data_IF_711750275123
#
_entry.id   IF_711750275123
#
_cell.length_a   1.000
_cell.length_b   1.000
_cell.length_c   1.000
_cell.angle_alpha   90.00
_cell.angle_beta   90.00
_cell.angle_gamma   90.00
#
_symmetry.space_group_name_H-M   'P 1'
#
loop_
_entity.id
_entity.type
_entity.pdbx_description
1 polymer ?
#
# COMPACT_ATOMS: atom_id res chain seq x y z
N UNK A 1 10.66 -10.65 -32.35
CA UNK A 1 11.10 -10.52 -31.32
C UNK A 1 11.12 -12.11 -31.01
N UNK A 2 11.82 -12.68 -31.61
CA UNK A 2 11.59 -14.38 -30.48
C UNK A 2 13.14 -14.89 -29.86
N UNK A 3 13.64 -14.17 -29.56
CA UNK A 3 15.02 -14.09 -29.04
C UNK A 3 15.16 -14.74 -27.29
N UNK A 4 13.75 -14.29 -26.72
CA UNK A 4 14.01 -13.77 -25.21
C UNK A 4 12.99 -15.24 -24.28
N UNK A 5 11.88 -15.66 -25.69
CA UNK A 5 11.11 -16.73 -25.35
C UNK A 5 11.99 -18.32 -24.87
N UNK A 6 12.85 -18.69 -25.15
CA UNK A 6 13.42 -19.57 -24.42
C UNK A 6 14.63 -19.26 -23.56
N UNK A 7 14.64 -17.86 -22.79
CA UNK A 7 15.10 -17.91 -21.72
C UNK A 7 13.55 -17.78 -20.67
N UNK A 8 13.04 -17.64 -21.11
CA UNK A 8 11.19 -17.32 -20.16
C UNK A 8 10.76 -18.81 -19.65
N UNK A 9 11.39 -19.54 -20.66
CA UNK A 9 10.60 -20.74 -20.31
C UNK A 9 11.60 -21.56 -19.99
N UNK A 10 12.76 -21.18 -19.38
CA UNK A 10 13.52 -22.11 -18.60
C UNK A 10 12.75 -21.41 -17.28
N UNK A 11 12.26 -20.63 -16.68
CA UNK A 11 11.35 -20.31 -15.55
C UNK A 11 10.32 -21.42 -15.57
N UNK A 12 10.07 -21.61 -14.03
CA UNK A 12 8.70 -22.54 -14.00
C UNK A 12 7.67 -22.21 -14.45
N UNK A 13 7.48 -20.87 -14.19
CA UNK A 13 6.42 -19.90 -14.74
C UNK A 13 6.13 -19.87 -16.10
N UNK A 14 7.08 -19.53 -16.34
CA UNK A 14 7.62 -19.23 -18.00
C UNK A 14 6.41 -20.00 -19.16
N UNK A 15 5.67 -20.72 -19.50
CA UNK A 15 4.47 -21.15 -19.38
C UNK A 15 3.27 -20.55 -19.40
N UNK A 16 3.21 -19.97 -18.06
CA UNK A 16 1.77 -19.41 -18.12
C UNK A 16 1.84 -17.80 -18.50
N UNK A 17 3.31 -17.22 -18.36
CA UNK A 17 3.36 -16.24 -18.82
C UNK A 17 3.15 -16.02 -20.52
N UNK A 18 3.88 -16.83 -21.21
CA UNK A 18 3.02 -17.09 -22.77
C UNK A 18 1.60 -17.50 -23.33
N UNK A 19 0.77 -18.07 -22.35
CA UNK A 19 -0.75 -18.29 -22.62
C UNK A 19 -0.85 -16.92 -22.46
N UNK A 20 -1.07 -15.88 -21.66
CA UNK A 20 -1.25 -14.61 -21.51
C UNK A 20 -0.90 -14.02 -22.92
N UNK A 21 0.00 -14.45 -23.48
CA UNK A 21 0.55 -13.72 -25.18
C UNK A 21 -0.35 -14.19 -26.18
N UNK A 22 -0.89 -13.30 -26.96
CA UNK A 22 -1.55 -13.55 -28.46
C UNK A 22 -0.50 -12.93 -29.51
N UNK A 23 -0.72 -13.89 -30.66
CA UNK A 23 0.36 -13.40 -31.95
C UNK A 23 -0.51 -12.59 -33.02
N UNK A 24 0.00 -11.65 -32.74
CA UNK A 24 -0.65 -10.90 -34.29
C UNK A 24 0.41 -10.73 -35.18
N UNK A 25 0.15 -10.55 -36.33
CA UNK A 25 1.13 -10.33 -37.23
C UNK A 25 2.37 -10.66 -37.20
N UNK A 26 2.69 -11.87 -36.76
CA UNK A 26 4.31 -12.48 -36.06
C UNK A 26 4.94 -11.48 -35.19
N UNK A 27 4.11 -11.26 -34.00
CA UNK A 27 4.52 -10.20 -33.25
C UNK A 27 3.86 -10.76 -31.70
N UNK A 28 4.71 -11.01 -30.98
CA UNK A 28 3.47 -11.40 -29.42
C UNK A 28 3.12 -10.02 -28.97
N UNK A 29 1.39 -10.11 -28.63
CA UNK A 29 0.96 -9.08 -27.72
C UNK A 29 0.28 -9.16 -26.85
N UNK A 30 0.16 -8.28 -25.84
CA UNK A 30 -0.74 -8.90 -25.04
C UNK A 30 -2.52 -9.47 -25.13
N UNK A 31 -2.86 -10.49 -24.38
CA UNK A 31 -3.90 -11.24 -24.84
C UNK A 31 -4.99 -9.90 -24.42
N UNK A 32 -6.26 -10.25 -24.98
CA UNK A 32 -7.89 -9.73 -24.45
C UNK A 32 -8.15 -9.71 -23.04
N UNK A 33 -7.23 -10.48 -22.07
CA UNK A 33 -8.16 -10.57 -21.05
C UNK A 33 -7.14 -9.47 -20.15
N UNK A 34 -6.52 -8.03 -20.72
CA UNK A 34 -5.50 -6.96 -20.33
C UNK A 34 -6.55 -6.14 -20.84
N UNK A 35 -7.94 -5.98 -21.41
CA UNK A 35 -7.99 -4.83 -22.24
C UNK A 35 -9.63 -5.29 -21.57
N UNK A 36 -10.18 -6.35 -21.87
CA UNK A 36 -11.82 -6.63 -21.55
C UNK A 36 -11.87 -7.74 -20.85
N UNK A 37 -13.08 -7.86 -20.56
CA UNK A 37 -13.71 -9.10 -19.83
C UNK A 37 -13.76 -10.17 -21.04
N UNK A 38 -13.42 -11.43 -20.75
CA UNK A 38 -13.07 -12.72 -21.63
C UNK A 38 -13.94 -13.82 -20.88
N UNK A 39 -14.77 -13.90 -19.65
CA UNK A 39 -15.14 -14.91 -18.84
C UNK A 39 -16.44 -15.20 -19.62
N UNK A 40 -17.39 -14.52 -20.16
CA UNK A 40 -18.78 -14.46 -20.84
C UNK A 40 -18.32 -14.63 -22.12
N UNK A 41 -19.58 -15.09 -23.11
CA UNK A 41 -19.57 -15.31 -24.52
C UNK A 41 -20.49 -13.92 -24.41
N UNK A 42 -20.09 -13.47 -25.74
CA UNK A 42 -21.06 -11.79 -25.54
C UNK A 42 -22.30 -12.16 -26.53
N UNK A 43 -23.27 -12.09 -25.91
CA UNK A 43 -24.72 -12.44 -26.48
C UNK A 43 -24.57 -10.88 -26.57
N UNK A 44 -25.26 -11.04 -27.43
CA UNK A 44 -25.72 -9.51 -28.47
C UNK A 44 -27.32 -9.51 -27.95
N UNK A 45 -27.35 -8.92 -26.62
CA UNK A 45 -28.66 -8.23 -26.08
C UNK A 45 -29.05 -7.25 -26.98
N UNK A 46 -30.07 -7.75 -27.79
CA UNK A 46 -30.72 -6.26 -28.65
C UNK A 46 -31.41 -5.12 -28.47
N UNK A 47 -31.82 -5.63 -27.49
CA UNK A 47 -32.24 -3.85 -26.32
C UNK A 47 -32.72 -4.34 -24.91
N UNK A 48 -32.52 -3.24 -24.27
CA UNK A 48 -33.27 -3.50 -22.56
C UNK A 48 -33.94 -2.54 -22.27
N UNK A 49 -34.56 -2.79 -21.56
CA UNK A 49 -35.54 -1.60 -21.00
C UNK A 49 -35.49 -1.13 -19.83
N UNK A 50 -34.02 -1.44 -18.79
CA UNK A 50 -33.95 -1.37 -17.75
C UNK A 50 -32.49 -0.52 -18.01
N UNK A 51 -32.34 0.54 -16.88
CA UNK A 51 -30.43 1.45 -17.09
C UNK A 51 -29.78 0.41 -16.45
N UNK A 52 -30.38 -0.31 -15.69
CA UNK A 52 -29.07 -1.23 -14.57
C UNK A 52 -28.94 -2.12 -15.23
N UNK A 53 -29.34 -2.91 -16.12
CA UNK A 53 -29.42 -4.04 -16.94
C UNK A 53 -28.21 -3.49 -17.73
N UNK A 54 -28.75 -2.70 -18.39
CA UNK A 54 -27.57 -1.77 -19.45
C UNK A 54 -26.11 -1.85 -18.53
N UNK A 55 -26.38 -1.00 -17.98
CA UNK A 55 -25.02 -1.09 -16.98
C UNK A 55 -24.28 -2.30 -16.63
N UNK A 56 -25.12 -3.34 -16.36
CA UNK A 56 -24.38 -4.62 -16.48
C UNK A 56 -23.91 -5.62 -17.78
N UNK A 57 -24.80 -4.80 -18.86
CA UNK A 57 -24.18 -5.38 -20.57
C UNK A 57 -22.85 -4.57 -20.85
N UNK A 58 -22.83 -3.35 -20.13
CA UNK A 58 -21.91 -2.28 -20.62
C UNK A 58 -20.48 -2.80 -19.88
N UNK A 59 -20.69 -3.29 -18.47
CA UNK A 59 -19.65 -4.19 -17.54
C UNK A 59 -19.01 -4.98 -17.75
N UNK A 60 -20.17 -6.16 -19.02
CA UNK A 60 -19.61 -7.31 -18.75
C UNK A 60 -18.83 -7.05 -20.46
N UNK A 61 -19.27 -6.69 -21.17
CA UNK A 61 -18.83 -5.89 -22.31
C UNK A 61 -17.03 -5.41 -22.32
N UNK A 62 -17.50 -3.71 -21.83
CA UNK A 62 -16.10 -3.26 -21.73
C UNK A 62 -15.29 -3.28 -20.50
N UNK A 63 -15.92 -3.62 -19.27
CA UNK A 63 -15.70 -3.45 -18.07
C UNK A 63 -15.04 -2.04 -17.53
N UNK A 64 -15.94 -1.18 -18.43
CA UNK A 64 -15.98 -0.16 -17.92
C UNK A 64 -17.70 0.63 -17.52
N UNK A 65 -17.94 2.00 -17.41
CA UNK A 65 -19.64 2.06 -17.86
C UNK A 65 -19.07 3.31 -19.28
N UNK A 66 -19.81 2.25 -20.38
CA UNK A 66 -19.76 3.17 -21.85
C UNK A 66 -21.55 4.28 -22.15
N UNK A 67 -21.70 4.80 -21.40
CA UNK A 67 -22.84 5.39 -21.98
C UNK A 67 -23.49 5.61 -23.43
N UNK A 68 -22.45 5.71 -24.31
CA UNK A 68 -22.78 5.55 -25.31
C UNK A 68 -23.55 4.11 -25.70
N UNK A 69 -22.65 2.86 -25.37
CA UNK A 69 -23.30 1.78 -25.36
C UNK A 69 -24.91 1.60 -25.04
N UNK A 70 -24.75 1.85 -23.36
CA UNK A 70 -26.04 1.94 -22.65
C UNK A 70 -27.66 2.25 -23.90
N UNK A 71 -26.95 3.85 -23.97
CA UNK A 71 -28.06 4.72 -25.07
C UNK A 71 -28.63 3.83 -26.40
N UNK A 72 -27.80 2.56 -26.82
CA UNK A 72 -27.73 2.10 -27.96
C UNK A 72 -28.76 1.21 -27.65
N UNK A 73 -28.19 0.69 -26.37
CA UNK A 73 -29.13 -0.73 -26.01
C UNK A 73 -30.62 -0.06 -24.89
N UNK A 74 -31.32 0.94 -24.62
CA UNK A 74 -31.93 1.16 -24.21
C UNK A 74 -32.94 2.40 -24.66
N UNK A 75 -32.14 3.08 -25.72
CA UNK A 75 -32.84 4.05 -26.39
C UNK A 75 -32.96 5.32 -25.39
N UNK A 76 -32.24 5.61 -24.66
CA UNK A 76 -32.82 6.88 -23.70
C UNK A 76 -31.78 7.67 -23.86
N UNK A 77 -31.88 9.15 -23.42
CA UNK A 77 -30.71 9.90 -23.16
C UNK A 77 -29.74 9.61 -22.05
N UNK A 78 -28.69 10.25 -21.92
CA UNK A 78 -27.66 9.88 -20.63
C UNK A 78 -28.04 10.61 -19.55
N UNK A 79 -28.77 11.69 -19.54
CA UNK A 79 -29.49 12.38 -18.93
C UNK A 79 -30.40 11.48 -17.52
N UNK A 80 -31.14 10.55 -18.69
CA UNK A 80 -32.30 9.95 -17.92
C UNK A 80 -31.34 8.67 -17.25
N UNK A 81 -30.07 8.25 -18.58
CA UNK A 81 -29.41 7.21 -17.97
C UNK A 81 -28.72 7.41 -16.39
N UNK A 82 -27.89 8.73 -16.16
CA UNK A 82 -27.11 8.87 -15.66
C UNK A 82 -28.23 9.28 -14.29
N UNK A 83 -29.43 9.75 -14.18
CA UNK A 83 -30.37 10.37 -13.54
C UNK A 83 -30.84 8.88 -12.15
N UNK A 84 -31.39 8.05 -13.75
CA UNK A 84 -31.22 6.55 -12.95
C UNK A 84 -30.61 5.75 -12.21
N UNK A 85 -29.04 6.46 -12.48
CA UNK A 85 -28.35 5.15 -11.96
C UNK A 85 -27.53 6.03 -10.74
N UNK A 86 -27.86 7.15 -10.44
CA UNK A 86 -27.48 8.46 -8.96
C UNK A 86 -27.52 7.03 -8.26
N UNK A 87 -25.77 7.58 -7.57
CA UNK A 87 -25.75 7.09 -6.35
C UNK A 87 -25.06 5.59 -6.91
N UNK A 88 -25.04 4.93 -7.69
CA UNK A 88 -24.57 3.93 -8.33
C UNK A 88 -23.30 4.23 -9.63
N UNK A 89 -23.14 5.35 -10.16
CA UNK A 89 -21.89 5.09 -10.79
C UNK A 89 -21.48 7.02 -10.42
N UNK A 90 -20.65 7.66 -10.81
CA UNK A 90 -19.72 8.17 -9.99
C UNK A 90 -18.71 9.06 -11.41
N UNK A 91 -18.94 10.56 -11.87
CA UNK A 91 -17.63 10.71 -13.10
C UNK A 91 -16.70 10.76 -11.87
N UNK A 92 -15.50 10.34 -12.96
CA UNK A 92 -14.41 10.57 -12.22
C UNK A 92 -13.20 11.14 -12.91
N UNK A 93 -13.12 12.37 -12.87
CA UNK A 93 -12.40 13.49 -13.78
C UNK A 93 -10.81 13.06 -13.81
N UNK A 94 -10.36 12.26 -13.01
CA UNK A 94 -8.91 12.03 -13.30
C UNK A 94 -8.65 11.04 -14.50
N UNK A 95 -9.88 10.19 -14.82
CA UNK A 95 -9.86 8.91 -16.07
C UNK A 95 -10.85 10.04 -16.80
N UNK A 96 -11.10 10.97 -16.55
CA UNK A 96 -12.15 11.74 -17.64
C UNK A 96 -13.66 10.83 -17.96
N UNK A 97 -14.28 9.59 -17.40
CA UNK A 97 -15.46 8.87 -17.57
C UNK A 97 -15.71 9.01 -16.00
N UNK A 98 -16.93 7.86 -16.49
CA UNK A 98 -17.86 7.34 -15.62
C UNK A 98 -17.20 5.92 -14.68
N UNK A 99 -17.42 5.75 -13.43
CA UNK A 99 -17.10 4.62 -12.94
C UNK A 99 -17.68 4.09 -11.71
N UNK A 100 -18.59 2.42 -11.58
CA UNK A 100 -19.52 2.54 -10.27
C UNK A 100 -18.79 2.77 -9.06
N UNK A 101 -19.90 2.69 -8.28
CA UNK A 101 -19.46 3.38 -6.91
C UNK A 101 -18.01 2.10 -6.61
N UNK A 102 -18.66 1.08 -6.37
CA UNK A 102 -17.56 -0.06 -5.59
C UNK A 102 -16.08 0.29 -6.33
N UNK A 103 -15.97 0.79 -7.16
CA UNK A 103 -14.57 0.89 -8.07
C UNK A 103 -14.36 2.47 -7.88
N UNK A 104 -14.98 3.10 -7.94
CA UNK A 104 -14.98 4.42 -7.31
C UNK A 104 -14.09 4.78 -6.09
N UNK A 105 -15.19 4.15 -4.90
CA UNK A 105 -14.50 4.58 -3.59
C UNK A 105 -13.21 3.26 -3.35
N UNK A 106 -13.07 2.75 -4.08
CA UNK A 106 -11.92 1.84 -3.49
C UNK A 106 -10.38 2.07 -4.14
N UNK A 107 -9.56 2.10 -2.67
CA UNK A 107 -8.16 2.14 -3.20
C UNK A 107 -7.89 3.29 -2.03
N UNK A 108 -6.71 3.81 -2.21
CA UNK A 108 -6.81 5.15 -0.98
C UNK A 108 -7.92 7.09 -1.70
N UNK A 109 -8.61 6.55 -0.95
CA UNK A 109 -9.82 7.29 -1.27
C UNK A 109 -9.12 8.57 -0.49
N UNK A 110 -8.21 8.74 0.32
CA UNK A 110 -7.62 10.19 0.85
C UNK A 110 -7.00 10.82 -0.31
N UNK A 111 -5.90 10.19 -0.99
CA UNK A 111 -5.20 10.55 -1.77
C UNK A 111 -5.94 10.67 -3.25
N UNK A 112 -6.69 10.40 -3.50
CA UNK A 112 -7.86 10.52 -4.57
C UNK A 112 -8.57 11.60 -4.21
N UNK A 113 -9.25 11.80 -3.15
CA UNK A 113 -9.97 13.46 -3.24
C UNK A 113 -9.47 14.00 -3.01
N UNK A 114 -7.96 14.36 -2.40
CA UNK A 114 -6.78 15.59 -2.66
C UNK A 114 -6.40 15.71 -4.28
N UNK A 115 -6.30 14.57 -4.97
CA UNK A 115 -6.49 14.75 -6.57
C UNK A 115 -7.36 15.72 -7.35
N UNK A 116 -8.18 15.21 -7.05
CA UNK A 116 -9.66 15.63 -7.20
C UNK A 116 -9.95 17.07 -7.27
N UNK A 117 -9.76 17.11 -5.80
CA UNK A 117 -9.63 18.70 -5.38
C UNK A 117 -8.36 19.38 -6.03
N UNK A 118 -7.51 18.79 -6.04
CA UNK A 118 -6.46 19.52 -6.93
C UNK A 118 -6.80 19.78 -8.76
N UNK A 119 -7.53 18.80 -9.35
CA UNK A 119 -8.18 19.04 -10.38
C UNK A 119 -9.53 20.36 -10.89
N UNK A 120 -9.85 20.16 -9.47
CA UNK A 120 -11.02 21.18 -9.71
C UNK A 120 -10.65 22.56 -9.26
N UNK A 121 -9.43 22.62 -8.80
CA UNK A 121 -8.85 24.12 -8.67
C UNK A 121 -8.17 24.61 -10.02
N UNK A 122 -7.99 23.28 -10.77
CA UNK A 122 -6.82 24.07 -11.94
C UNK A 122 -7.98 23.99 -12.95
N UNK A 123 -9.11 23.54 -13.21
CA UNK A 123 -10.31 23.61 -14.16
C UNK A 123 -11.55 24.77 -13.57
N UNK A 124 -12.02 26.16 -14.09
CA UNK A 124 -12.59 26.90 -13.42
C UNK A 124 -14.09 26.52 -13.60
N UNK A 125 -14.64 25.94 -14.28
CA UNK A 125 -16.06 25.06 -14.80
C UNK A 125 -16.02 24.53 -13.06
N UNK A 126 -17.26 25.10 -12.49
CA UNK A 126 -17.83 24.17 -11.15
C UNK A 126 -18.59 23.24 -11.83
N UNK A 127 -18.11 21.90 -11.83
CA UNK A 127 -18.89 20.96 -12.70
C UNK A 127 -19.81 19.94 -11.22
N UNK A 128 -21.18 19.98 -11.41
CA UNK A 128 -21.98 19.52 -10.07
C UNK A 128 -22.06 18.17 -10.01
N UNK A 129 -20.98 17.35 -11.11
CA UNK A 129 -20.72 15.63 -11.22
C UNK A 129 -19.34 15.36 -9.94
N UNK A 130 -18.65 16.48 -10.06
CA UNK A 130 -17.43 16.20 -9.72
C UNK A 130 -17.99 16.84 -8.28
N UNK A 131 -18.63 17.56 -7.67
CA UNK A 131 -19.13 17.68 -6.13
C UNK A 131 -19.59 16.30 -5.80
N UNK A 132 -20.75 15.78 -6.32
CA UNK A 132 -21.37 14.46 -5.98
C UNK A 132 -20.23 13.22 -6.03
N UNK A 133 -19.26 13.19 -6.68
CA UNK A 133 -18.15 12.28 -6.69
C UNK A 133 -17.03 12.55 -5.54
N UNK A 134 -17.16 13.63 -5.21
CA UNK A 134 -16.66 13.86 -3.48
C UNK A 134 -17.29 14.05 -2.22
N UNK A 135 -18.31 13.76 -2.67
CA UNK A 135 -19.69 13.64 -1.19
C UNK A 135 -19.53 12.07 -0.98
N UNK A 136 -19.29 11.58 -2.20
CA UNK A 136 -19.17 10.02 -2.16
C UNK A 136 -17.97 9.40 -1.65
N UNK A 137 -16.81 10.25 -2.07
CA UNK A 137 -15.27 9.53 -1.33
C UNK A 137 -15.64 10.05 0.17
N UNK A 138 -16.01 11.19 0.34
CA UNK A 138 -16.08 11.69 1.74
C UNK A 138 -16.88 10.72 2.85
N UNK A 139 -17.79 10.32 2.03
CA UNK A 139 -18.75 9.47 3.21
C UNK A 139 -17.43 7.64 3.24
N UNK A 140 -17.02 7.12 2.24
CA UNK A 140 -16.28 6.07 2.22
C UNK A 140 -15.08 6.10 2.61
N UNK A 141 -14.19 7.36 3.70
CA UNK A 141 -13.69 7.51 4.47
C UNK A 141 -13.67 6.39 5.36
N UNK A 142 -12.68 5.73 5.57
CA UNK A 142 -12.36 4.69 6.84
C UNK A 142 -12.10 5.55 7.85
N UNK A 143 -13.08 5.22 8.95
CA UNK A 143 -12.76 5.80 10.29
C UNK A 143 -10.83 6.07 10.98
N UNK A 144 -10.89 7.21 11.50
CA UNK A 144 -9.83 7.58 11.41
C UNK A 144 -9.37 6.92 12.61
N UNK A 145 -8.23 5.95 13.13
CA UNK A 145 -7.40 5.35 14.41
C UNK A 145 -6.79 6.23 14.95
N UNK A 146 -7.00 6.16 15.99
CA UNK A 146 -6.68 7.27 17.16
C UNK A 146 -4.91 6.32 17.54
N UNK A 147 -4.81 7.35 18.11
CA UNK A 147 -3.31 7.14 18.22
C UNK A 147 -2.88 6.30 19.59
N UNK A 148 -3.84 6.30 20.16
CA UNK A 148 -4.03 5.27 21.38
C UNK A 148 -3.75 3.57 21.27
N UNK A 149 -4.83 3.09 19.70
CA UNK A 149 -4.85 2.26 19.45
C UNK A 149 -3.88 1.76 18.68
N UNK A 150 -2.88 2.67 18.23
CA UNK A 150 -1.67 2.23 17.31
C UNK A 150 -0.66 1.42 18.05
N UNK A 151 -0.87 0.27 17.93
CA UNK A 151 0.55 -0.57 18.72
C UNK A 151 1.66 -0.68 17.38
N UNK A 152 2.89 -0.89 17.77
CA UNK A 152 4.21 -0.43 16.98
C UNK A 152 5.14 -0.77 17.44
N UNK A 153 6.44 -1.34 17.60
CA UNK A 153 7.55 -1.39 17.58
C UNK A 153 8.54 -0.10 17.86
N UNK A 154 9.48 -0.41 18.19
CA UNK A 154 10.74 0.76 17.88
C UNK A 154 11.60 -0.08 17.04
N UNK A 155 11.98 0.64 15.67
CA UNK A 155 12.46 -0.02 14.69
C UNK A 155 11.28 -1.13 13.39
N UNK A 156 10.35 -0.18 13.27
CA UNK A 156 9.23 -0.60 12.48
C UNK A 156 10.16 -0.44 10.74
N UNK A 157 9.85 -0.59 10.24
CA UNK A 157 10.63 -0.99 8.28
C UNK A 157 10.03 0.64 7.91
N UNK A 158 8.55 0.38 8.19
CA UNK A 158 7.78 1.77 7.57
C UNK A 158 8.22 2.79 8.12
N UNK A 159 8.54 3.46 9.22
CA UNK A 159 8.83 4.56 9.72
C UNK A 159 10.04 4.78 9.52
N UNK A 160 10.10 6.09 8.89
CA UNK A 160 11.45 6.81 8.29
C UNK A 160 12.59 6.79 9.63
N UNK A 161 13.47 6.70 9.41
CA UNK A 161 14.65 6.39 10.53
C UNK A 161 15.40 8.13 10.76
N UNK A 162 15.11 8.62 10.23
CA UNK A 162 15.01 10.06 10.70
C UNK A 162 13.82 10.64 11.79
N UNK A 163 13.10 10.24 11.89
CA UNK A 163 12.21 9.77 13.15
C UNK A 163 12.39 9.18 14.29
N UNK A 164 13.01 8.00 14.15
CA UNK A 164 14.26 7.71 15.47
C UNK A 164 15.39 7.97 15.52
N UNK A 165 15.83 8.73 14.40
CA UNK A 165 17.03 9.46 15.08
C UNK A 165 16.68 10.93 15.76
N UNK A 166 15.99 11.35 15.06
CA UNK A 166 15.46 12.68 16.04
C UNK A 166 14.71 12.35 17.26
N UNK A 167 14.33 11.14 17.56
CA UNK A 167 13.45 10.93 19.12
C UNK A 167 14.93 10.83 19.61
N UNK A 168 15.53 10.02 19.52
CA UNK A 168 16.88 9.27 20.46
C UNK A 168 17.56 10.85 20.45
N UNK A 169 18.04 11.83 19.02
CA UNK A 169 19.05 12.64 19.20
C UNK A 169 18.12 13.61 20.64
N UNK A 170 17.24 13.47 20.71
CA UNK A 170 16.23 14.41 21.78
C UNK A 170 16.48 13.80 23.14
N UNK A 171 16.22 12.33 23.03
CA UNK A 171 16.28 11.71 24.64
C UNK A 171 17.67 11.61 25.06
N UNK A 172 18.62 11.35 23.99
CA UNK A 172 20.30 11.12 24.82
C UNK A 172 20.84 12.69 24.64
N UNK A 173 20.02 13.40 23.67
CA UNK A 173 21.09 15.03 24.33
C UNK A 173 22.31 15.26 23.43
N UNK A 174 22.06 14.05 22.40
CA UNK A 174 23.33 14.21 21.34
C UNK A 174 22.70 13.69 19.82
N UNK A 175 23.94 14.22 18.86
CA UNK A 175 23.39 13.64 17.39
C UNK A 175 23.45 12.16 17.40
N UNK A 176 22.44 11.50 17.30
CA UNK A 176 22.20 10.17 16.65
C UNK A 176 21.75 9.98 15.77
N UNK A 177 22.92 8.93 14.81
CA UNK A 177 22.33 8.92 12.86
C UNK A 177 22.24 7.32 12.90
N UNK A 178 20.86 7.37 12.61
CA UNK A 178 20.53 6.10 12.28
C UNK A 178 20.09 5.73 10.89
N UNK A 179 20.31 4.98 10.60
CA UNK A 179 20.46 4.02 8.87
C UNK A 179 19.89 2.50 8.56
N UNK A 180 19.23 2.71 8.03
CA UNK A 180 18.43 1.16 7.55
C UNK A 180 18.91 0.68 6.65
N UNK A 181 19.94 -0.53 6.23
CA UNK A 181 19.80 -1.37 4.69
C UNK A 181 18.80 -2.26 4.36
N UNK A 182 18.07 -2.22 3.88
CA UNK A 182 17.23 -3.48 3.08
C UNK A 182 17.73 -4.13 2.69
N UNK A 183 19.24 -4.49 2.07
CA UNK A 183 19.49 -5.75 1.69
C UNK A 183 19.92 -6.41 2.75
N UNK A 184 20.70 -6.05 3.70
CA UNK A 184 20.98 -6.41 5.00
C UNK A 184 20.04 -6.92 6.31
N UNK A 185 18.76 -6.42 6.10
CA UNK A 185 17.57 -6.07 6.96
C UNK A 185 18.36 -5.62 8.22
N UNK A 186 19.14 -4.91 8.32
CA UNK A 186 19.88 -4.08 9.36
C UNK A 186 19.80 -2.64 10.12
N UNK A 187 19.51 -2.41 11.16
CA UNK A 187 19.89 -0.70 11.05
C UNK A 187 21.27 -0.74 12.25
N UNK A 188 21.83 0.46 11.56
CA UNK A 188 23.28 0.90 12.21
C UNK A 188 22.89 2.10 12.71
N UNK A 189 23.62 2.28 14.05
CA UNK A 189 23.44 3.06 15.01
C UNK A 189 24.88 4.20 15.19
N UNK A 190 24.93 5.54 15.36
CA UNK A 190 26.52 6.11 15.42
C UNK A 190 25.68 7.32 16.24
N UNK A 191 26.61 7.45 16.92
CA UNK A 191 26.35 9.14 17.77
C UNK A 191 27.50 9.65 17.49
N UNK A 192 27.76 10.92 17.19
CA UNK A 192 28.87 11.79 17.20
C UNK A 192 29.81 12.41 18.48
N UNK A 193 28.97 11.80 19.66
CA UNK A 193 29.67 12.69 21.15
C UNK A 193 29.10 11.49 22.19
N UNK A 194 29.78 10.86 23.18
CA UNK A 194 29.24 10.12 23.77
C UNK A 194 28.85 10.94 25.35
N UNK A 195 27.92 11.03 25.85
CA UNK A 195 27.48 11.67 26.90
C UNK A 195 26.95 10.98 28.21
N UNK A 196 26.80 11.05 29.47
CA UNK A 196 26.70 10.78 31.02
C UNK A 196 25.56 9.77 30.50
N UNK A 197 24.44 10.58 29.81
CA UNK A 197 23.06 9.92 29.42
C UNK A 197 23.09 8.61 28.94
N UNK A 198 24.15 8.37 27.94
CA UNK A 198 24.63 7.17 27.14
C UNK A 198 25.25 5.59 28.29
N UNK A 199 26.25 6.87 29.12
CA UNK A 199 27.17 5.08 29.90
C UNK A 199 26.82 5.74 31.02
N UNK A 200 25.61 6.03 32.12
CA UNK A 200 25.18 5.90 33.01
C UNK A 200 23.69 6.15 33.12
N UNK A 201 22.89 6.67 32.69
CA UNK A 201 21.27 6.83 33.05
C UNK A 201 20.70 5.60 32.29
N UNK A 202 20.94 5.61 30.45
CA UNK A 202 20.31 4.52 29.77
C UNK A 202 21.47 3.40 29.67
N UNK A 203 22.16 2.99 30.86
CA UNK A 203 23.24 2.07 31.05
C UNK A 203 23.08 0.86 31.91
N UNK A 204 23.15 -0.05 31.44
CA UNK A 204 22.13 -1.30 32.23
C UNK A 204 23.35 -2.33 32.86
N UNK A 205 23.76 -1.95 33.72
CA UNK A 205 25.33 -2.89 34.39
C UNK A 205 24.29 -4.52 34.77
N UNK A 206 24.67 -5.34 33.86
CA UNK A 206 24.81 -7.09 34.47
C UNK A 206 26.11 -7.10 35.07
N UNK A 207 25.82 -8.65 35.39
CA UNK A 207 26.66 -9.30 36.31
C UNK A 207 28.06 -9.54 35.90
N UNK A 208 28.03 -9.74 34.11
CA UNK A 208 28.82 -9.86 33.17
C UNK A 208 29.35 -8.95 32.50
N UNK A 209 28.20 -8.18 32.25
CA UNK A 209 28.16 -7.41 30.82
C UNK A 209 27.72 -6.60 31.35
N UNK A 210 27.82 -4.50 30.90
CA UNK A 210 26.98 -3.70 30.78
C UNK A 210 26.51 -3.36 29.48
N UNK A 211 25.36 -2.94 28.69
CA UNK A 211 24.73 -2.44 28.01
C UNK A 211 24.79 -1.04 27.72
N UNK A 212 25.29 -0.21 27.38
CA UNK A 212 25.05 1.08 27.03
C UNK A 212 24.05 1.39 26.51
N UNK A 213 23.93 2.88 26.75
CA UNK A 213 22.34 3.26 25.93
C UNK A 213 22.43 2.70 24.60
N UNK A 214 23.46 2.79 23.52
CA UNK A 214 23.50 2.98 22.33
C UNK A 214 23.46 1.20 21.72
N UNK A 215 24.24 0.32 22.96
CA UNK A 215 23.88 -0.87 22.65
C UNK A 215 22.76 -1.38 22.84
N UNK A 216 21.64 -0.70 23.97
CA UNK A 216 20.47 -0.90 24.21
C UNK A 216 19.14 -0.29 22.68
N UNK A 217 19.68 0.73 22.29
CA UNK A 217 19.08 1.42 21.23
C UNK A 217 19.51 0.21 20.32
N UNK A 218 20.40 -0.12 19.35
CA UNK A 218 20.33 -1.70 18.27
C UNK A 218 19.53 -2.63 18.87
N UNK A 219 19.68 -2.79 20.35
CA UNK A 219 18.54 -4.15 20.37
C UNK A 219 17.44 -3.72 20.41
N UNK A 220 16.58 -2.66 20.88
CA UNK A 220 15.43 -1.86 20.18
C UNK A 220 14.99 -2.02 18.71
N UNK A 221 16.29 -1.26 18.48
CA UNK A 221 15.66 -1.26 17.05
C UNK A 221 15.73 -2.50 15.82
N UNK A 222 16.50 -3.42 16.51
CA UNK A 222 16.35 -4.74 16.33
C UNK A 222 14.70 -5.76 16.74
N UNK A 223 14.07 -5.03 18.12
CA UNK A 223 13.08 -5.68 18.74
C UNK A 223 13.47 -7.43 19.09
N UNK A 224 14.96 -7.18 19.94
CA UNK A 224 15.70 -7.90 20.49
C UNK A 224 16.30 -7.61 22.02
N UNK A 225 16.33 -8.99 22.94
CA UNK A 225 16.66 -8.53 24.11
C UNK A 225 18.05 -8.78 24.27
N UNK A 226 19.10 -7.64 24.79
CA UNK A 226 19.75 -7.63 25.33
C UNK A 226 20.71 -9.54 26.35
N UNK A 227 21.09 -10.13 26.18
CA UNK A 227 21.16 -11.17 26.82
C UNK A 227 22.14 -11.15 28.37
N UNK A 228 21.44 -10.85 29.51
CA UNK A 228 22.09 -10.82 30.79
C UNK A 228 22.10 -11.71 31.25
N UNK A 229 23.57 -12.19 31.82
CA UNK A 229 23.59 -13.78 32.77
C UNK A 229 24.07 -13.04 34.76
N UNK A 230 23.58 -13.96 35.60
CA UNK A 230 23.82 -13.59 36.75
C UNK A 230 24.34 -15.47 37.19
N UNK A 231 25.55 -15.08 38.24
CA UNK A 231 25.98 -16.27 38.66
C UNK A 231 25.36 -17.07 39.52
N UNK A 232 24.55 -17.99 40.02
CA UNK A 232 23.94 -18.08 41.14
C UNK A 232 24.37 -19.12 41.66
N UNK A 233 25.67 -19.99 41.27
CA UNK A 233 27.14 -20.65 42.28
C UNK A 233 28.04 -21.03 41.37
N UNK A 234 28.43 -22.01 42.17
CA UNK A 234 29.84 -22.44 41.29
C UNK A 234 29.53 -24.49 41.23
N UNK A 235 29.90 -24.75 39.61
CA UNK A 235 30.21 -25.90 39.46
C UNK A 235 30.88 -26.97 40.45
N UNK A 236 30.75 -28.54 40.57
CA UNK A 236 31.89 -29.16 40.95
C UNK A 236 33.63 -28.79 40.56
N UNK A 237 34.11 -28.19 39.45
CA UNK A 237 34.67 -27.80 38.70
C UNK A 237 35.06 -26.70 39.34
N UNK A 238 34.61 -25.78 40.20
CA UNK A 238 34.97 -24.21 40.61
C UNK A 238 34.52 -23.12 39.43
N UNK A 239 33.91 -23.13 38.12
CA UNK A 239 33.55 -21.82 37.20
C UNK A 239 32.22 -22.10 37.59
N UNK A 240 31.55 -20.65 37.73
CA UNK A 240 30.40 -19.74 37.82
C UNK A 240 29.08 -20.88 36.89
N UNK A 241 28.23 -21.45 37.32
CA UNK A 241 26.96 -21.65 37.08
C UNK A 241 26.17 -20.01 36.65
N UNK A 242 26.39 -19.72 35.21
CA UNK A 242 25.50 -18.85 34.54
C UNK A 242 24.17 -18.79 34.24
N UNK A 243 22.92 -18.17 34.98
CA UNK A 243 21.69 -18.51 34.43
C UNK A 243 21.23 -17.33 34.09
N UNK A 244 20.81 -17.19 32.58
CA UNK A 244 20.09 -16.17 32.44
C UNK A 244 18.94 -15.09 33.09
N UNK A 245 19.38 -13.98 33.13
CA UNK A 245 18.57 -12.83 34.38
C UNK A 245 17.53 -12.10 33.66
#
# INVERSE_FOLDING_TARGET
APQNVGLVLMDAGGHDLLAIEREEKGRLVKSDIFEHPVSFSVLQTEHTDSPEEALSLSLNRYGSVELGYMQELTGSSEEELLTALKGRVFFNPLVDGYEIKDRFVAGNVIAKMEDIRQWQQVHTETDSRVDEALAALEEAVPEQIPFDDLDFNFGERWIPTGVFAAYMSHLYETEVKIAYSPSLDEFSVSNTRTNVKIYEEFCVKGYYRSYDGMSLLKHALHNTVPNMMKCVGKDENGNDIKVRD
#
